data_IF_302639324197
#
_entry.id   IF_302639324197
#
_cell.length_a   1.000
_cell.length_b   1.000
_cell.length_c   1.000
_cell.angle_alpha   90.00
_cell.angle_beta   90.00
_cell.angle_gamma   90.00
#
_symmetry.space_group_name_H-M   'P 1'
#
loop_
_entity.id
_entity.type
_entity.pdbx_description
1 polymer ?
#
# COMPACT_ATOMS: atom_id res chain seq x y z
N UNK A 1 -21.90 6.02 -16.31
CA UNK A 1 -22.06 6.64 -15.44
C UNK A 1 -23.63 6.06 -15.13
N UNK A 2 -24.07 5.89 -15.91
CA UNK A 2 -25.74 5.06 -15.48
C UNK A 2 -25.53 4.06 -15.01
N UNK A 3 -24.91 2.97 -15.89
CA UNK A 3 -25.04 1.50 -15.24
C UNK A 3 -24.16 1.14 -13.68
N UNK A 4 -23.43 2.48 -13.11
CA UNK A 4 -22.83 2.60 -11.47
C UNK A 4 -23.85 2.98 -10.78
N UNK A 5 -24.87 3.62 -10.84
CA UNK A 5 -25.36 4.12 -10.21
C UNK A 5 -26.94 2.82 -9.87
N UNK A 6 -27.10 2.20 -11.06
CA UNK A 6 -27.99 0.91 -11.17
C UNK A 6 -27.35 -0.22 -10.55
N UNK A 7 -26.91 -0.37 -10.62
CA UNK A 7 -26.36 -1.87 -9.91
C UNK A 7 -25.54 -1.72 -8.64
N UNK A 8 -25.13 -0.35 -8.22
CA UNK A 8 -24.82 -0.37 -6.59
C UNK A 8 -26.49 -0.80 -5.96
N UNK A 9 -27.56 -0.29 -6.11
CA UNK A 9 -28.61 -0.40 -5.47
C UNK A 9 -29.28 -1.71 -5.09
N UNK A 10 -28.78 -2.45 -6.40
CA UNK A 10 -29.42 -3.65 -7.11
C UNK A 10 -28.28 -4.33 -5.68
N UNK A 11 -27.08 -4.34 -5.61
CA UNK A 11 -26.08 -5.26 -4.98
C UNK A 11 -26.36 -4.96 -3.70
N UNK A 12 -26.69 -3.71 -3.14
CA UNK A 12 -27.08 -3.22 -1.65
C UNK A 12 -28.66 -3.55 -0.85
N UNK A 13 -29.35 -3.46 -2.07
CA UNK A 13 -31.04 -3.89 -1.57
C UNK A 13 -30.84 -5.77 -1.67
N UNK A 14 -30.50 -6.25 -2.65
CA UNK A 14 -30.59 -8.03 -2.82
C UNK A 14 -30.23 -8.38 -1.74
N UNK A 15 -29.31 -8.07 -0.42
CA UNK A 15 -28.32 -8.80 0.20
C UNK A 15 -27.80 -9.62 -0.33
N UNK A 16 -27.34 -9.67 -1.38
CA UNK A 16 -27.25 -10.62 -2.59
C UNK A 16 -26.49 -12.20 -1.43
N UNK A 17 -27.69 -12.90 -1.35
CA UNK A 17 -27.85 -14.27 -0.97
C UNK A 17 -26.99 -15.03 -2.78
N UNK A 18 -25.75 -14.43 -2.91
CA UNK A 18 -25.13 -14.83 -4.62
C UNK A 18 -24.81 -16.60 -4.55
N UNK A 19 -26.12 -17.10 -5.03
CA UNK A 19 -26.24 -18.39 -5.13
C UNK A 19 -25.06 -19.06 -5.97
N UNK A 20 -24.29 -19.01 -5.48
CA UNK A 20 -22.38 -19.46 -6.10
C UNK A 20 -23.43 -21.26 -6.14
N UNK A 21 -22.60 -21.64 -7.03
CA UNK A 21 -22.66 -22.91 -7.49
C UNK A 21 -21.41 -23.45 -6.37
N UNK A 22 -22.21 -24.80 -6.38
CA UNK A 22 -20.28 -25.21 -5.09
C UNK A 22 -19.47 -25.55 -5.58
N UNK A 23 -19.33 -25.87 -7.09
CA UNK A 23 -18.03 -25.73 -8.24
C UNK A 23 -17.40 -24.43 -8.33
N UNK A 24 -17.90 -23.60 -8.21
CA UNK A 24 -17.63 -21.88 -8.14
C UNK A 24 -16.46 -21.62 -6.96
N UNK A 25 -17.43 -21.88 -5.70
CA UNK A 25 -16.85 -21.61 -4.48
C UNK A 25 -15.45 -22.19 -3.92
N UNK A 26 -15.04 -23.49 -4.76
CA UNK A 26 -13.51 -23.63 -4.87
C UNK A 26 -12.48 -23.14 -5.16
N UNK A 27 -13.15 -22.03 -5.72
CA UNK A 27 -12.03 -20.69 -6.14
C UNK A 27 -11.79 -19.86 -5.60
N UNK A 28 -12.90 -19.69 -4.80
CA UNK A 28 -13.25 -18.46 -3.93
C UNK A 28 -12.24 -18.59 -2.69
N UNK A 29 -10.99 -17.60 -2.69
CA UNK A 29 -10.26 -17.65 -1.74
C UNK A 29 -10.75 -17.44 -0.16
N UNK A 30 -9.71 -18.34 0.87
CA UNK A 30 -10.15 -17.97 2.23
C UNK A 30 -10.96 -16.47 2.96
N UNK A 31 -9.99 -15.61 2.75
CA UNK A 31 -10.06 -13.96 3.26
C UNK A 31 -9.86 -12.97 2.05
N UNK A 32 -10.46 -13.05 0.57
CA UNK A 32 -9.78 -12.23 -0.20
C UNK A 32 -10.24 -12.18 -1.89
N UNK A 33 -10.51 -10.63 -1.80
CA UNK A 33 -11.17 -10.25 -2.28
C UNK A 33 -11.83 -10.24 -3.89
N UNK A 34 -12.78 -9.80 -4.49
CA UNK A 34 -13.11 -10.30 -5.95
C UNK A 34 -12.96 -8.72 -6.79
N UNK A 35 -12.22 -8.39 -7.71
CA UNK A 35 -12.53 -7.40 -8.64
C UNK A 35 -13.37 -7.58 -9.34
N UNK A 36 -14.79 -7.05 -9.63
CA UNK A 36 -15.64 -6.88 -10.94
C UNK A 36 -14.90 -5.85 -11.33
N UNK A 37 -14.73 -6.49 -12.68
CA UNK A 37 -14.32 -5.68 -14.08
C UNK A 37 -16.17 -5.32 -14.91
N UNK A 38 -16.01 -4.23 -14.36
CA UNK A 38 -17.94 -4.32 -15.14
C UNK A 38 -16.95 -3.81 -17.06
N UNK A 39 -17.69 -4.97 -17.43
CA UNK A 39 -18.26 -4.58 -18.78
C UNK A 39 -19.47 -3.98 -18.99
N UNK A 40 -20.13 -2.73 -19.92
CA UNK A 40 -20.91 -3.06 -20.23
C UNK A 40 -20.58 -3.79 -21.72
N UNK A 41 -22.37 -4.58 -22.06
CA UNK A 41 -22.48 -5.14 -23.26
C UNK A 41 -21.95 -4.51 -24.24
N UNK A 42 -21.28 -3.76 -24.57
CA UNK A 42 -20.70 -3.43 -25.83
C UNK A 42 -20.63 -3.58 -26.94
N UNK A 43 -21.35 -3.71 -28.21
CA UNK A 43 -21.15 -4.57 -29.25
C UNK A 43 -20.23 -4.00 -29.38
N UNK A 44 -19.13 -5.41 -29.37
CA UNK A 44 -17.43 -5.27 -29.98
C UNK A 44 -16.50 -5.72 -28.81
N UNK A 45 -17.22 -6.35 -27.84
CA UNK A 45 -15.69 -6.91 -26.61
C UNK A 45 -16.20 -8.69 -27.28
N UNK A 46 -15.72 -9.05 -27.66
CA UNK A 46 -15.48 -10.35 -28.38
C UNK A 46 -15.80 -11.22 -27.22
N UNK A 47 -16.79 -11.62 -26.79
CA UNK A 47 -17.01 -13.00 -25.78
C UNK A 47 -15.55 -13.64 -25.41
N UNK A 48 -15.58 -14.33 -26.62
CA UNK A 48 -14.62 -14.98 -27.64
C UNK A 48 -12.97 -14.58 -26.82
N UNK A 49 -12.59 -13.39 -27.10
CA UNK A 49 -11.45 -12.88 -26.70
C UNK A 49 -11.10 -12.85 -25.19
N UNK A 50 -12.32 -12.48 -24.57
CA UNK A 50 -12.11 -12.21 -23.58
C UNK A 50 -12.25 -13.68 -22.69
N UNK A 51 -13.00 -15.04 -23.37
CA UNK A 51 -12.51 -16.52 -22.88
C UNK A 51 -11.51 -16.69 -23.03
N UNK A 52 -10.99 -16.03 -23.88
CA UNK A 52 -9.64 -16.75 -24.75
C UNK A 52 -8.18 -16.44 -23.94
N UNK A 53 -8.52 -14.69 -23.27
CA UNK A 53 -7.69 -14.23 -22.23
C UNK A 53 -7.73 -15.01 -20.99
N UNK A 54 -8.83 -15.20 -20.01
CA UNK A 54 -9.05 -16.36 -19.19
C UNK A 54 -8.46 -17.65 -19.15
N UNK A 55 -8.91 -18.52 -20.23
CA UNK A 55 -8.40 -19.73 -21.11
C UNK A 55 -6.51 -19.61 -20.95
N UNK A 56 -6.16 -18.10 -20.99
CA UNK A 56 -4.85 -17.83 -21.16
C UNK A 56 -4.39 -17.97 -19.78
N UNK A 57 -5.11 -17.92 -18.71
CA UNK A 57 -4.85 -17.21 -17.31
C UNK A 57 -5.21 -18.09 -16.24
N UNK A 58 -5.75 -19.03 -16.67
CA UNK A 58 -6.49 -20.24 -16.06
C UNK A 58 -7.10 -19.85 -14.64
N UNK A 59 -8.12 -18.90 -14.61
CA UNK A 59 -8.34 -17.81 -13.21
C UNK A 59 -9.67 -18.56 -13.03
N UNK A 60 -10.49 -18.46 -11.95
CA UNK A 60 -11.76 -18.37 -11.94
C UNK A 60 -12.43 -17.23 -12.31
N UNK A 61 -13.36 -16.74 -12.89
CA UNK A 61 -14.17 -15.53 -13.46
C UNK A 61 -15.32 -16.40 -12.46
N UNK A 62 -16.75 -14.81 -12.30
CA UNK A 62 -17.97 -15.03 -11.81
C UNK A 62 -18.52 -13.91 -12.65
N UNK A 63 -19.76 -15.19 -13.64
CA UNK A 63 -20.70 -14.12 -14.05
C UNK A 63 -21.74 -13.32 -13.20
N UNK A 64 -21.86 -12.17 -13.41
CA UNK A 64 -23.40 -11.48 -13.02
C UNK A 64 -23.76 -10.82 -13.75
N UNK A 65 -25.32 -11.39 -14.02
CA UNK A 65 -26.24 -10.90 -14.86
C UNK A 65 -27.39 -10.81 -14.38
N UNK A 66 -27.53 -9.22 -14.90
CA UNK A 66 -28.48 -8.35 -14.30
C UNK A 66 -30.01 -8.75 -14.84
N UNK A 67 -31.05 -8.50 -13.84
CA UNK A 67 -32.26 -8.91 -14.57
C UNK A 67 -32.36 -7.56 -15.23
N UNK A 68 -33.44 -8.02 -16.63
CA UNK A 68 -33.78 -6.65 -17.54
C UNK A 68 -34.88 -5.18 -16.67
N UNK A 69 -34.64 -4.28 -16.77
CA UNK A 69 -35.24 -3.23 -15.85
C UNK A 69 -35.73 -2.40 -17.08
N UNK A 70 -36.66 -1.16 -16.45
CA UNK A 70 -37.56 -0.26 -17.57
C UNK A 70 -36.74 0.79 -18.57
N UNK A 71 -35.41 1.00 -17.43
CA UNK A 71 -34.54 1.49 -18.38
C UNK A 71 -33.37 1.14 -19.12
N UNK A 72 -33.17 -0.27 -18.82
CA UNK A 72 -32.77 -1.59 -19.67
C UNK A 72 -33.49 -2.91 -20.06
N UNK A 73 -34.08 -3.02 -21.31
CA UNK A 73 -34.73 -3.73 -21.66
C UNK A 73 -34.09 -5.55 -21.97
N UNK A 74 -32.94 -5.13 -22.07
CA UNK A 74 -31.59 -6.26 -22.39
C UNK A 74 -31.00 -6.48 -20.85
N UNK A 75 -31.21 -7.59 -20.68
CA UNK A 75 -29.97 -8.54 -19.55
C UNK A 75 -28.65 -8.27 -19.48
N UNK A 76 -28.08 -7.33 -18.98
CA UNK A 76 -26.51 -6.95 -19.26
C UNK A 76 -25.64 -7.91 -18.36
N UNK A 77 -24.70 -8.19 -18.69
CA UNK A 77 -23.53 -9.21 -18.37
C UNK A 77 -22.70 -8.80 -17.41
N UNK A 78 -22.66 -8.92 -16.71
CA UNK A 78 -21.18 -8.21 -15.56
C UNK A 78 -20.36 -8.86 -15.13
N UNK A 79 -18.81 -8.60 -15.06
CA UNK A 79 -17.95 -10.07 -15.02
C UNK A 79 -16.99 -10.16 -14.11
N UNK A 80 -17.09 -10.45 -12.93
CA UNK A 80 -16.35 -10.70 -11.89
C UNK A 80 -14.94 -11.27 -11.65
N UNK A 81 -13.86 -10.86 -11.67
CA UNK A 81 -12.59 -11.65 -12.27
C UNK A 81 -12.31 -11.63 -10.60
N UNK A 82 -11.96 -13.20 -9.81
CA UNK A 82 -12.02 -13.23 -8.50
C UNK A 82 -10.25 -13.37 -8.64
N UNK A 83 -9.52 -12.19 -8.13
CA UNK A 83 -8.22 -11.99 -7.82
C UNK A 83 -7.65 -12.57 -6.31
N UNK A 84 -6.84 -13.36 -6.40
CA UNK A 84 -5.96 -13.79 -5.37
C UNK A 84 -4.87 -13.22 -5.56
N UNK A 85 -4.53 -12.09 -4.33
CA UNK A 85 -3.34 -11.84 -4.25
C UNK A 85 -2.66 -12.86 -3.51
N UNK A 86 -1.56 -13.65 -3.42
CA UNK A 86 -1.16 -14.31 -2.74
C UNK A 86 -0.05 -14.37 -1.76
N UNK A 87 -0.33 -14.68 -0.66
CA UNK A 87 0.80 -14.35 0.43
C UNK A 87 2.40 -14.95 0.43
N UNK A 88 2.54 -15.22 -0.51
CA UNK A 88 3.82 -15.67 -0.80
C UNK A 88 4.48 -15.41 -2.12
N UNK A 89 5.54 -14.90 -2.57
CA UNK A 89 6.11 -14.32 -3.58
C UNK A 89 6.75 -15.27 -4.22
N UNK A 90 7.49 -16.36 -3.67
CA UNK A 90 8.36 -17.27 -3.63
C UNK A 90 7.68 -18.98 -4.56
N UNK A 91 6.99 -19.30 -4.15
CA UNK A 91 6.07 -20.60 -4.42
C UNK A 91 5.78 -20.04 -5.52
N UNK A 92 5.33 -19.10 -6.03
CA UNK A 92 4.74 -18.76 -7.12
C UNK A 92 4.96 -17.78 -8.17
N UNK A 93 6.24 -17.25 -8.38
CA UNK A 93 6.80 -16.76 -9.24
C UNK A 93 6.04 -16.32 -10.87
N UNK A 94 5.64 -17.75 -11.53
CA UNK A 94 4.98 -17.39 -12.48
C UNK A 94 3.65 -16.53 -12.15
N UNK A 95 2.87 -16.71 -11.12
CA UNK A 95 1.75 -16.20 -10.95
C UNK A 95 1.35 -15.03 -10.80
N UNK A 96 2.52 -14.46 -10.23
CA UNK A 96 2.84 -12.69 -9.78
C UNK A 96 2.83 -12.21 -11.24
N UNK A 97 4.04 -12.86 -12.53
CA UNK A 97 3.93 -12.37 -13.65
C UNK A 97 3.16 -12.18 -14.12
N UNK A 98 2.23 -13.22 -14.06
CA UNK A 98 0.98 -13.62 -15.00
C UNK A 98 0.14 -12.78 -14.19
N UNK A 99 -0.53 -12.20 -13.33
CA UNK A 99 -1.38 -10.74 -12.67
C UNK A 99 -0.97 -9.39 -13.18
N UNK A 100 0.40 -9.11 -12.75
CA UNK A 100 0.96 -8.05 -13.75
C UNK A 100 0.94 -8.16 -15.25
N UNK A 101 0.87 -9.36 -15.78
CA UNK A 101 0.05 -8.95 -17.52
C UNK A 101 -1.27 -8.55 -17.06
N UNK A 102 -1.82 -9.31 -16.43
CA UNK A 102 -3.43 -9.45 -16.42
C UNK A 102 -3.60 -7.73 -16.36
N UNK A 103 -3.20 -7.15 -15.19
CA UNK A 103 -3.73 -5.86 -14.77
C UNK A 103 -3.03 -4.79 -15.97
N UNK A 104 -2.12 -5.21 -16.58
CA UNK A 104 -1.70 -4.16 -17.84
C UNK A 104 -2.68 -4.35 -18.80
N UNK A 105 -3.30 -5.87 -19.25
CA UNK A 105 -4.14 -5.55 -20.00
C UNK A 105 -5.78 -4.87 -19.73
N UNK A 106 -6.25 -4.80 -18.57
CA UNK A 106 -6.94 -4.40 -17.39
C UNK A 106 -6.93 -2.98 -18.17
N UNK A 107 -6.04 -2.51 -17.44
CA UNK A 107 -5.84 -0.87 -17.76
C UNK A 107 -5.81 -0.40 -19.26
N UNK A 108 -4.87 -1.06 -19.84
CA UNK A 108 -5.04 -1.13 -21.66
C UNK A 108 -6.50 -1.03 -22.10
N UNK A 109 -7.32 -1.83 -21.32
CA UNK A 109 -8.96 -1.60 -22.21
C UNK A 109 -9.11 -0.40 -21.56
N UNK A 110 -9.05 -0.03 -20.63
CA UNK A 110 -9.60 1.48 -20.02
C UNK A 110 -11.01 0.99 -19.63
N UNK A 111 -11.38 -0.26 -18.74
CA UNK A 111 -12.71 -0.39 -18.27
C UNK A 111 -12.67 0.35 -17.07
N UNK A 112 -14.19 0.10 -16.38
CA UNK A 112 -14.34 0.88 -14.99
C UNK A 112 -13.96 -0.34 -14.15
N UNK A 113 -13.61 -0.49 -12.64
CA UNK A 113 -13.28 -1.61 -11.58
C UNK A 113 -14.08 -1.35 -10.82
N UNK A 114 -14.95 -2.10 -10.38
CA UNK A 114 -15.56 -1.79 -8.90
C UNK A 114 -14.44 -2.93 -7.82
N UNK A 115 -14.09 -2.58 -6.89
CA UNK A 115 -13.60 -3.63 -5.70
C UNK A 115 -14.60 -4.04 -4.82
N UNK A 116 -14.61 -5.61 -4.81
CA UNK A 116 -15.63 -5.58 -4.28
C UNK A 116 -14.64 -6.84 -2.98
N UNK A 117 -14.82 -6.83 -1.53
CA UNK A 117 -14.77 -7.91 -0.80
C UNK A 117 -15.79 -8.73 -0.44
N UNK A 118 -15.82 -10.30 -0.43
CA UNK A 118 -16.53 -10.90 0.22
C UNK A 118 -16.16 -12.04 0.67
N UNK A 119 -16.95 -12.31 2.11
CA UNK A 119 -16.51 -12.56 3.06
C UNK A 119 -17.26 -13.78 3.38
N UNK A 120 -17.38 -15.24 3.67
CA UNK A 120 -18.02 -16.17 3.79
C UNK A 120 -17.70 -17.27 5.13
N UNK A 121 -18.23 -16.47 6.00
CA UNK A 121 -18.27 -17.02 7.32
C UNK A 121 -17.84 -18.62 7.51
N UNK A 122 -19.10 -19.54 6.63
CA UNK A 122 -18.54 -20.83 6.71
C UNK A 122 -17.43 -21.27 6.40
N UNK A 123 -16.81 -20.89 5.27
CA UNK A 123 -15.44 -20.89 4.83
C UNK A 123 -14.58 -21.26 5.60
N UNK A 124 -14.71 -19.97 6.58
CA UNK A 124 -13.50 -20.14 7.43
C UNK A 124 -13.21 -21.67 8.24
N UNK A 125 -14.12 -22.69 8.48
CA UNK A 125 -14.35 -23.65 9.15
C UNK A 125 -13.20 -24.35 8.63
N UNK A 126 -13.23 -24.33 7.20
CA UNK A 126 -12.46 -25.80 6.60
C UNK A 126 -11.10 -25.45 5.65
N UNK A 127 -10.29 -26.04 5.74
CA UNK A 127 -9.11 -25.65 4.66
C UNK A 127 -9.70 -25.84 3.84
N UNK A 128 -8.78 -24.75 2.61
CA UNK A 128 -8.58 -24.72 1.16
C UNK A 128 -9.22 -25.94 0.05
N UNK A 129 -8.37 -27.17 1.07
CA UNK A 129 -8.45 -28.44 0.15
C UNK A 129 -9.50 -28.92 -0.09
N UNK A 130 -9.95 -28.96 1.42
CA UNK A 130 -11.45 -29.77 1.73
C UNK A 130 -12.97 -29.21 1.49
N UNK A 131 -12.55 -27.98 0.97
CA UNK A 131 -14.04 -26.84 0.79
C UNK A 131 -15.00 -27.70 0.16
N UNK A 132 -14.04 -28.25 -1.42
CA UNK A 132 -14.83 -28.38 -2.79
C UNK A 132 -15.45 -29.69 -2.08
N UNK A 133 -14.96 -30.62 -1.20
CA UNK A 133 -15.11 -32.00 -0.82
C UNK A 133 -16.67 -32.11 0.10
N UNK A 134 -16.47 -30.62 1.22
CA UNK A 134 -17.54 -30.56 2.33
C UNK A 134 -19.00 -29.74 1.07
N UNK A 135 -18.76 -28.68 0.45
CA UNK A 135 -19.88 -28.57 -0.25
C UNK A 135 -20.31 -28.92 -1.17
N UNK A 136 -19.36 -30.24 -1.75
CA UNK A 136 -20.55 -31.10 -2.38
C UNK A 136 -21.37 -32.43 -1.06
N UNK A 137 -21.33 -32.31 -0.26
CA UNK A 137 -21.71 -33.20 0.58
C UNK A 137 -23.10 -32.37 1.61
N UNK A 138 -23.02 -31.24 1.32
CA UNK A 138 -23.99 -29.88 1.87
C UNK A 138 -24.92 -30.19 0.34
N UNK A 139 -26.37 -30.82 0.81
CA UNK A 139 -27.43 -30.09 -0.33
C UNK A 139 -27.12 -28.86 -0.80
N UNK A 140 -28.09 -28.64 -1.86
CA UNK A 140 -27.96 -27.29 -2.65
C UNK A 140 -28.85 -26.17 -2.09
N UNK A 141 -28.19 -25.89 -1.01
CA UNK A 141 -28.75 -24.38 -0.16
C UNK A 141 -28.12 -23.65 -0.62
N UNK A 142 -28.43 -21.66 -0.92
CA UNK A 142 -27.44 -21.32 -1.48
C UNK A 142 -26.55 -20.94 0.27
N UNK A 143 -25.41 -20.67 0.09
CA UNK A 143 -24.00 -20.11 1.43
C UNK A 143 -24.20 -18.55 1.10
N UNK A 144 -24.73 -17.73 2.46
CA UNK A 144 -24.76 -16.70 2.86
C UNK A 144 -23.48 -15.97 2.88
N UNK A 145 -23.48 -14.92 2.10
CA UNK A 145 -21.91 -13.97 1.80
C UNK A 145 -22.24 -12.92 2.13
N UNK A 146 -21.32 -12.32 3.08
CA UNK A 146 -21.28 -10.66 3.15
C UNK A 146 -20.44 -10.15 2.51
N UNK A 147 -21.12 -9.41 1.26
CA UNK A 147 -20.95 -8.42 0.50
C UNK A 147 -20.25 -7.23 1.32
N UNK A 148 -19.10 -6.51 0.28
CA UNK A 148 -18.59 -5.03 0.76
C UNK A 148 -18.21 -4.53 -0.55
N UNK A 149 -18.58 -3.52 -1.18
CA UNK A 149 -18.64 -2.53 -2.41
C UNK A 149 -17.85 -1.54 -2.26
N UNK A 150 -17.01 -0.97 -2.83
CA UNK A 150 -16.09 -0.08 -2.87
C UNK A 150 -16.93 0.64 -3.75
N UNK A 151 -15.89 2.36 -4.34
CA UNK A 151 -16.37 2.95 -5.52
C UNK A 151 -15.52 2.33 -6.33
N UNK A 152 -16.04 2.59 -7.69
CA UNK A 152 -15.55 2.47 -8.85
C UNK A 152 -14.46 3.02 -9.07
N UNK A 153 -13.66 2.63 -10.10
CA UNK A 153 -12.01 2.63 -9.76
C UNK A 153 -12.36 3.19 -11.58
N UNK A 154 -12.65 4.62 -11.83
CA UNK A 154 -12.91 5.01 -13.62
C UNK A 154 -11.48 4.99 -13.83
N UNK A 155 -11.54 4.74 -15.36
CA UNK A 155 -10.45 4.96 -16.23
C UNK A 155 -9.96 6.17 -16.29
N UNK A 156 -10.29 7.39 -15.59
CA UNK A 156 -9.66 8.34 -15.92
C UNK A 156 -8.27 8.26 -14.63
N UNK A 157 -8.77 7.79 -13.37
CA UNK A 157 -7.91 7.40 -11.89
C UNK A 157 -6.96 6.30 -12.59
N UNK A 158 -7.33 5.34 -13.19
CA UNK A 158 -6.34 4.44 -13.76
C UNK A 158 -5.46 4.84 -14.45
N UNK A 159 -5.70 5.98 -15.46
CA UNK A 159 -4.64 6.86 -16.29
C UNK A 159 -3.80 7.32 -15.43
N UNK A 160 -3.96 8.45 -14.21
CA UNK A 160 -3.17 9.00 -13.13
C UNK A 160 -2.04 7.85 -12.38
N UNK A 161 -2.75 7.14 -11.98
CA UNK A 161 -1.21 6.45 -11.70
C UNK A 161 -0.48 5.83 -12.31
N UNK A 162 -0.17 5.45 -13.85
CA UNK A 162 0.80 6.07 -14.27
C UNK A 162 1.51 4.41 -14.58
N UNK A 163 2.41 3.64 -13.11
CA UNK A 163 2.90 2.88 -13.70
C UNK A 163 2.37 1.28 -13.41
N UNK A 164 1.87 0.06 -14.19
CA UNK A 164 1.65 -1.29 -13.59
C UNK A 164 1.53 -1.74 -12.33
N UNK A 165 2.77 -1.11 -11.97
CA UNK A 165 2.58 -1.98 -10.44
C UNK A 165 2.06 -0.94 -9.36
N UNK A 166 1.93 0.39 -9.65
CA UNK A 166 1.07 1.26 -8.89
C UNK A 166 -0.35 1.06 -8.95
N UNK A 167 -0.94 1.02 -10.76
CA UNK A 167 -2.26 0.76 -10.29
C UNK A 167 -2.37 -0.67 -9.94
N UNK A 168 -1.91 -1.92 -9.93
CA UNK A 168 -1.86 -3.28 -9.12
C UNK A 168 -1.80 -2.79 -7.41
N UNK A 169 -0.98 -2.12 -7.11
CA UNK A 169 -0.95 -1.53 -5.61
C UNK A 169 -2.32 -1.23 -5.16
N UNK A 170 -2.55 -0.23 -5.68
CA UNK A 170 -3.75 0.49 -5.84
C UNK A 170 -4.73 0.00 -5.52
N UNK A 171 -5.27 -0.98 -6.61
CA UNK A 171 -6.20 -2.42 -6.41
C UNK A 171 -6.35 -2.82 -5.55
N UNK A 172 -5.18 -3.92 -5.26
CA UNK A 172 -4.77 -4.52 -4.27
C UNK A 172 -5.42 -3.35 -2.92
N UNK A 173 -4.81 -2.43 -2.35
CA UNK A 173 -4.95 -1.51 -1.43
C UNK A 173 -6.92 -1.37 -1.29
N UNK A 174 -7.15 -0.56 -2.19
CA UNK A 174 -8.99 -0.69 -2.03
C UNK A 174 -9.51 -2.33 -1.86
N UNK A 175 -8.82 -2.71 -2.59
CA UNK A 175 -9.78 -4.20 -2.19
C UNK A 175 -9.60 -4.36 -0.80
N UNK A 176 -8.27 -4.04 -0.14
CA UNK A 176 -7.90 -4.74 1.52
C UNK A 176 -9.03 -3.69 2.07
N UNK A 177 -9.01 -2.38 2.05
CA UNK A 177 -9.82 -1.39 2.57
C UNK A 177 -10.95 -1.50 2.49
N UNK A 178 -11.91 -2.24 1.65
CA UNK A 178 -12.81 -2.57 2.37
C UNK A 178 -13.20 -3.45 3.23
N UNK A 179 -12.55 -3.87 3.73
CA UNK A 179 -12.46 -4.08 5.54
C UNK A 179 -12.92 -3.06 6.68
N UNK A 180 -12.28 -1.97 5.96
CA UNK A 180 -11.47 -1.19 7.40
C UNK A 180 -12.52 0.75 7.15
N UNK A 181 -12.46 1.32 8.04
CA UNK A 181 -12.91 2.33 8.09
C UNK A 181 -11.70 3.78 6.68
N UNK A 182 -10.25 2.75 6.81
CA UNK A 182 -9.69 3.52 5.26
C UNK A 182 -10.11 3.96 4.07
N UNK A 183 -10.35 5.60 3.85
CA UNK A 183 -10.58 5.67 2.26
C UNK A 183 -9.40 5.08 2.05
N UNK A 184 -8.91 4.99 0.59
CA UNK A 184 -7.87 4.99 -0.23
C UNK A 184 -8.03 5.41 -1.14
N UNK A 185 -7.18 6.53 -1.20
CA UNK A 185 -7.29 7.65 -2.37
C UNK A 185 -6.73 7.82 -3.29
N UNK A 186 -6.57 8.60 -4.13
CA UNK A 186 -5.74 8.42 -5.74
C UNK A 186 -4.54 8.97 -5.39
N UNK A 187 -4.10 10.19 -4.49
CA UNK A 187 -3.01 10.67 -3.97
C UNK A 187 -1.90 10.18 -3.55
N UNK A 188 -2.43 8.80 -2.65
CA UNK A 188 -1.22 8.10 -2.27
C UNK A 188 -0.57 7.82 -3.52
N UNK A 189 -0.60 7.86 -4.25
CA UNK A 189 0.14 7.12 -5.55
C UNK A 189 0.91 8.04 -6.63
N UNK A 190 1.87 7.67 -7.50
CA UNK A 190 2.46 9.02 -7.34
C UNK A 190 1.73 8.77 -9.12
N UNK A 191 1.46 9.73 -9.76
CA UNK A 191 0.92 9.74 -10.94
C UNK A 191 1.73 10.24 -12.11
N UNK A 192 1.86 9.66 -13.13
CA UNK A 192 2.74 10.16 -14.42
C UNK A 192 3.05 11.57 -14.70
N UNK A 193 1.78 12.63 -14.86
CA UNK A 193 1.85 13.56 -15.09
C UNK A 193 2.45 14.62 -14.16
N UNK A 194 3.13 14.10 -12.87
CA UNK A 194 4.02 14.95 -11.11
C UNK A 194 5.40 15.45 -12.12
N UNK A 195 5.70 14.80 -13.26
CA UNK A 195 6.86 15.25 -13.46
C UNK A 195 7.19 16.70 -14.47
N UNK A 196 5.74 17.40 -14.41
CA UNK A 196 6.07 18.95 -15.04
C UNK A 196 5.49 19.89 -13.82
N UNK A 197 5.18 19.45 -13.03
CA UNK A 197 4.78 21.03 -11.77
C UNK A 197 5.69 20.41 -10.69
N UNK A 198 7.15 20.46 -11.01
CA UNK A 198 8.27 20.45 -10.48
C UNK A 198 8.69 21.80 -9.57
N UNK A 199 7.62 22.72 -10.25
CA UNK A 199 8.56 24.52 -10.29
C UNK A 199 7.34 24.98 -8.86
N UNK A 200 6.32 24.17 -8.34
CA UNK A 200 5.71 25.18 -7.44
C UNK A 200 4.96 24.57 -6.19
N UNK A 201 5.53 24.86 -5.47
CA UNK A 201 5.38 24.62 -3.96
C UNK A 201 3.21 24.81 -3.56
N UNK A 202 3.09 23.97 -3.50
CA UNK A 202 1.73 23.97 -2.85
C UNK A 202 1.40 24.35 -1.41
N UNK A 203 0.69 24.81 -1.27
CA UNK A 203 0.26 25.38 0.16
C UNK A 203 0.43 24.22 1.03
N UNK A 204 0.72 24.26 2.41
CA UNK A 204 0.88 23.45 3.77
C UNK A 204 -0.63 22.98 3.51
N UNK A 205 -1.36 21.79 3.79
CA UNK A 205 -2.56 21.63 3.88
C UNK A 205 -2.92 22.18 5.33
N UNK A 206 -4.30 22.00 5.39
CA UNK A 206 -4.92 22.57 6.85
C UNK A 206 -4.57 21.42 7.65
N UNK A 207 -4.46 21.55 9.28
CA UNK A 207 -4.33 20.99 10.27
C UNK A 207 -5.76 20.26 10.32
N UNK A 208 -5.68 18.89 10.44
CA UNK A 208 -6.87 18.06 10.97
C UNK A 208 -7.08 17.96 12.09
N UNK A 209 -8.38 17.63 12.26
CA UNK A 209 -9.55 18.33 13.39
C UNK A 209 -8.66 17.75 14.61
N UNK A 210 -8.21 18.22 15.84
CA UNK A 210 -7.82 17.73 16.90
C UNK A 210 -8.41 16.83 17.59
N UNK A 211 -9.79 17.06 17.42
CA UNK A 211 -10.87 16.12 18.62
C UNK A 211 -10.65 14.77 17.75
N UNK A 212 -10.78 15.05 15.99
CA UNK A 212 -10.68 13.19 15.55
C UNK A 212 -9.44 12.73 15.43
N UNK A 213 -8.48 13.54 15.93
CA UNK A 213 -6.62 12.51 15.84
C UNK A 213 -6.81 12.32 17.50
N UNK A 214 -7.11 12.94 18.37
CA UNK A 214 -7.34 12.02 19.85
C UNK A 214 -8.21 11.25 20.43
N UNK A 215 -9.71 10.80 19.48
CA UNK A 215 -10.36 10.14 19.66
C UNK A 215 -9.45 9.09 18.84
N UNK A 216 -9.06 9.12 17.64
CA UNK A 216 -8.49 8.22 17.07
C UNK A 216 -7.14 6.93 18.44
N UNK A 217 -6.33 8.34 18.85
CA UNK A 217 -5.15 8.38 19.56
C UNK A 217 -5.92 7.19 20.63
N UNK A 218 -6.49 7.77 21.12
CA UNK A 218 -7.71 7.07 22.76
C UNK A 218 -7.60 5.91 21.97
N UNK A 219 -8.78 5.56 21.18
CA UNK A 219 -9.46 4.13 20.61
C UNK A 219 -8.19 2.93 20.26
N UNK A 220 -6.97 3.55 19.87
CA UNK A 220 -5.42 2.65 19.75
C UNK A 220 -5.51 1.82 21.24
N UNK A 221 -5.09 0.38 21.42
CA UNK A 221 -5.63 -0.66 22.19
C UNK A 221 -3.93 -0.81 23.06
N UNK A 222 -3.71 -1.13 23.77
CA UNK A 222 -2.58 -1.77 24.90
C UNK A 222 -1.58 -2.00 23.98
N UNK A 223 -2.11 -3.27 22.62
CA UNK A 223 -0.82 -3.83 21.74
C UNK A 223 -0.99 -3.11 21.02
N UNK A 224 -1.15 -1.69 20.94
CA UNK A 224 -0.39 -0.44 20.31
C UNK A 224 0.27 0.90 21.08
N UNK A 225 0.59 0.67 22.18
CA UNK A 225 1.21 1.59 22.96
C UNK A 225 2.50 0.50 23.07
N UNK A 226 3.82 1.01 23.15
CA UNK A 226 4.97 0.79 23.13
C UNK A 226 5.84 1.15 24.20
N UNK A 227 5.51 1.93 24.50
CA UNK A 227 6.62 2.39 25.56
C UNK A 227 5.59 4.05 26.21
N UNK A 228 5.86 4.42 27.54
CA UNK A 228 4.97 5.81 27.77
C UNK A 228 6.70 6.66 28.35
N UNK A 229 6.40 8.02 28.39
CA UNK A 229 8.23 8.34 29.30
C UNK A 229 7.68 9.69 29.36
N UNK A 230 7.63 10.08 30.97
CA UNK A 230 7.15 11.66 31.07
C UNK A 230 5.55 11.68 30.34
N UNK A 231 5.44 13.02 30.02
CA UNK A 231 4.03 13.20 29.36
C UNK A 231 3.51 12.60 27.89
N UNK A 232 4.83 11.73 27.39
CA UNK A 232 5.10 11.22 25.66
C UNK A 232 4.27 9.73 25.90
N UNK A 233 3.68 9.51 25.13
CA UNK A 233 3.32 8.01 24.94
C UNK A 233 3.72 7.94 23.33
N UNK A 234 4.57 6.47 22.84
CA UNK A 234 5.30 6.35 21.81
C UNK A 234 3.94 4.96 21.24
N UNK A 235 3.12 5.33 20.55
CA UNK A 235 2.46 4.62 19.74
C UNK A 235 3.16 3.38 18.10
N UNK A 236 2.60 2.02 18.40
CA UNK A 236 2.68 1.73 16.42
C UNK A 236 1.18 1.26 15.86
N UNK A 237 0.95 1.91 15.16
CA UNK A 237 -0.40 1.82 14.48
C UNK A 237 -0.23 1.70 12.94
N UNK A 238 -1.55 0.70 12.18
CA UNK A 238 -1.35 0.53 11.18
C UNK A 238 -2.74 2.25 10.58
N UNK A 239 -2.15 2.25 9.39
CA UNK A 239 -3.32 3.29 8.53
C UNK A 239 -5.00 3.39 8.47
N UNK A 240 -5.27 1.91 9.00
CA UNK A 240 -6.82 1.78 9.27
C UNK A 240 -7.40 1.58 10.85
N UNK A 241 -6.27 1.97 11.84
CA UNK A 241 -6.48 2.30 12.93
C UNK A 241 -6.31 4.01 12.79
N UNK A 242 -6.06 4.52 12.22
CA UNK A 242 -5.41 6.23 12.55
C UNK A 242 -5.78 7.46 11.27
N UNK A 243 -6.92 6.88 10.65
CA UNK A 243 -7.23 7.60 9.17
C UNK A 243 -6.79 9.06 9.45
N UNK A 244 -7.34 9.60 10.35
CA UNK A 244 -7.18 10.92 10.62
C UNK A 244 -5.65 11.24 10.86
N UNK A 245 -4.90 10.84 12.21
CA UNK A 245 -3.96 11.27 12.59
C UNK A 245 -3.00 10.87 11.14
N UNK A 246 -3.40 10.01 10.29
CA UNK A 246 -2.40 9.53 9.05
C UNK A 246 -2.49 10.93 8.44
N UNK A 247 -3.27 11.98 8.30
CA UNK A 247 -3.31 12.82 7.10
C UNK A 247 -2.71 13.74 7.72
N UNK A 248 -2.82 14.04 9.24
CA UNK A 248 -1.97 15.11 10.12
C UNK A 248 -0.56 14.55 9.79
N UNK A 249 -0.06 13.08 10.36
CA UNK A 249 1.35 12.61 10.10
C UNK A 249 1.96 12.92 8.18
N UNK A 250 1.24 13.02 7.92
CA UNK A 250 1.24 13.60 6.05
C UNK A 250 1.76 14.94 5.79
N UNK A 251 1.10 15.85 6.62
CA UNK A 251 1.10 17.46 6.73
C UNK A 251 2.26 17.69 7.58
N UNK A 252 2.73 17.08 8.52
CA UNK A 252 3.73 17.47 10.35
C UNK A 252 5.06 17.00 9.11
N UNK A 253 5.35 15.58 8.55
CA UNK A 253 6.27 15.46 7.62
C UNK A 253 6.52 16.32 6.46
N UNK A 254 5.53 17.07 6.03
CA UNK A 254 5.69 18.04 4.85
C UNK A 254 6.57 19.24 5.60
N UNK A 255 5.37 19.67 6.43
CA UNK A 255 5.82 20.83 7.61
C UNK A 255 7.80 20.93 7.72
N UNK A 256 8.21 19.48 8.68
CA UNK A 256 9.44 19.54 9.20
C UNK A 256 10.33 19.05 7.61
N UNK A 257 9.73 18.83 6.94
CA UNK A 257 10.99 18.11 5.49
C UNK A 257 11.17 19.41 4.97
N UNK A 258 9.99 20.83 4.70
CA UNK A 258 10.56 21.96 4.19
C UNK A 258 11.45 22.34 4.47
N UNK A 259 11.77 22.45 6.29
CA UNK A 259 12.29 23.38 6.76
C UNK A 259 13.57 23.10 6.57
N UNK A 260 13.89 21.63 5.71
CA UNK A 260 15.72 21.52 6.29
C UNK A 260 15.42 21.14 4.35
N UNK A 261 15.00 21.72 2.99
CA UNK A 261 15.01 21.41 2.24
C UNK A 261 14.43 19.95 1.36
N UNK A 262 13.79 19.29 2.22
CA UNK A 262 13.68 17.94 1.94
C UNK A 262 12.04 17.92 1.27
N UNK A 263 11.23 18.92 1.43
CA UNK A 263 10.08 18.60 1.33
C UNK A 263 9.54 18.14 -0.03
N UNK A 264 8.04 17.27 -0.13
CA UNK A 264 7.85 17.17 -1.39
C UNK A 264 7.16 18.06 -1.91
N UNK A 265 6.76 19.31 -1.42
CA UNK A 265 6.01 20.24 -2.06
C UNK A 265 5.07 20.55 -2.49
N UNK A 266 4.36 19.22 -1.82
CA UNK A 266 2.87 18.94 -1.95
C UNK A 266 2.58 19.17 -0.82
N UNK A 267 0.85 18.76 -0.45
CA UNK A 267 0.26 19.70 1.24
C UNK A 267 0.40 18.66 1.77
N UNK A 268 0.79 17.43 1.56
CA UNK A 268 0.84 16.28 2.57
C UNK A 268 2.17 15.92 2.13
N UNK A 269 3.49 15.20 2.67
CA UNK A 269 4.36 14.00 2.54
C UNK A 269 3.47 12.94 2.62
N UNK A 270 2.48 12.10 2.19
CA UNK A 270 1.96 10.99 2.07
C UNK A 270 1.95 10.26 0.79
N UNK A 271 2.27 8.58 0.53
CA UNK A 271 2.69 7.72 -0.43
C UNK A 271 1.84 6.09 -0.40
N UNK A 272 2.31 5.80 -0.93
CA UNK A 272 1.57 4.57 -1.60
C UNK A 272 1.49 3.64 -0.19
N UNK A 273 2.73 3.56 0.45
CA UNK A 273 3.62 2.64 1.65
C UNK A 273 2.78 3.30 3.01
N UNK A 274 2.51 4.42 2.70
CA UNK A 274 1.53 4.93 3.85
C UNK A 274 0.64 3.49 4.26
N UNK A 275 -0.20 3.13 2.84
CA UNK A 275 -1.46 2.15 3.73
C UNK A 275 -1.22 1.00 4.02
N UNK A 276 -0.07 0.80 3.96
CA UNK A 276 0.22 -0.93 4.62
C UNK A 276 1.79 -0.31 5.67
N UNK A 277 2.34 0.10 5.52
CA UNK A 277 3.81 0.22 6.55
C UNK A 277 3.05 0.51 7.84
N UNK A 278 3.52 0.54 9.33
CA UNK A 278 2.96 0.75 10.60
C UNK A 278 3.60 2.47 10.97
N UNK A 279 3.11 3.06 11.48
CA UNK A 279 3.71 4.80 11.90
C UNK A 279 3.77 4.32 13.33
N UNK A 280 5.11 4.85 13.78
CA UNK A 280 5.58 5.25 14.91
C UNK A 280 5.55 6.24 15.48
N UNK A 281 4.78 6.35 16.42
CA UNK A 281 3.85 7.68 16.80
C UNK A 281 4.63 8.39 18.12
N UNK A 282 4.97 9.24 18.23
CA UNK A 282 5.09 10.21 19.81
C UNK A 282 4.04 11.12 19.93
N UNK A 283 3.06 10.43 20.78
CA UNK A 283 2.20 11.58 21.17
C UNK A 283 2.39 12.13 21.97
N UNK A 284 2.04 13.53 22.69
CA UNK A 284 2.36 14.71 23.57
C UNK A 284 0.60 14.70 24.44
N UNK A 285 0.48 13.74 25.34
CA UNK A 285 -0.97 13.98 26.17
C UNK A 285 -1.30 15.26 26.57
N UNK A 286 -0.37 16.01 27.30
CA UNK A 286 -0.76 17.28 27.65
C UNK A 286 -1.72 18.39 26.48
N UNK A 287 -0.46 18.51 25.07
CA UNK A 287 -0.92 19.27 24.15
C UNK A 287 -2.05 18.55 23.23
N UNK A 288 -1.97 16.79 23.61
CA UNK A 288 -3.14 16.24 22.28
C UNK A 288 -2.38 16.69 21.19
N UNK A 289 -1.11 16.38 21.28
CA UNK A 289 -0.59 16.85 19.42
C UNK A 289 0.47 15.61 19.01
N UNK A 290 0.72 15.66 17.86
CA UNK A 290 1.92 13.95 17.61
C UNK A 290 3.22 15.26 17.73
N UNK A 291 4.13 14.50 18.24
CA UNK A 291 5.34 14.98 18.56
C UNK A 291 6.18 14.83 17.26
N UNK A 292 6.04 14.05 16.59
CA UNK A 292 7.30 12.82 15.98
C UNK A 292 6.16 12.18 15.37
N UNK A 293 7.71 11.15 14.58
CA UNK A 293 6.92 9.91 13.94
C UNK A 293 8.33 9.21 12.99
N UNK A 294 7.88 7.97 12.78
CA UNK A 294 8.91 7.23 11.95
C UNK A 294 8.22 6.04 10.69
N UNK A 295 8.19 6.25 10.03
CA UNK A 295 7.72 5.02 9.14
C UNK A 295 8.48 3.61 9.25
N UNK A 296 7.54 2.72 9.39
CA UNK A 296 7.90 1.21 9.66
C UNK A 296 7.69 0.44 8.70
N UNK A 297 8.42 -1.03 7.89
CA UNK A 297 7.49 -1.81 7.24
C UNK A 297 8.44 -2.93 7.57
N UNK A 298 7.24 -4.01 8.61
CA UNK A 298 8.16 -5.21 8.76
C UNK A 298 8.26 -5.74 7.53
N UNK A 299 9.13 -6.39 7.53
CA UNK A 299 9.45 -6.63 5.88
C UNK A 299 8.69 -8.16 5.80
N UNK A 300 8.57 -9.22 6.32
CA UNK A 300 7.99 -10.46 6.81
C UNK A 300 6.44 -10.12 6.07
N UNK A 301 5.82 -9.38 6.84
CA UNK A 301 4.71 -8.67 6.66
C UNK A 301 4.37 -8.48 4.92
N UNK A 302 5.23 -7.42 4.72
CA UNK A 302 5.46 -6.47 3.26
C UNK A 302 5.76 -7.85 2.30
N UNK A 303 6.83 -8.58 2.25
CA UNK A 303 7.24 -9.54 1.53
C UNK A 303 6.02 -10.23 1.23
N UNK A 304 5.35 -10.85 2.23
CA UNK A 304 4.20 -12.06 2.14
C UNK A 304 2.96 -11.40 1.24
N UNK A 305 2.82 -9.92 1.46
CA UNK A 305 1.84 -9.37 0.69
C UNK A 305 1.78 -8.72 -0.32
N UNK A 306 3.29 -8.36 -0.34
CA UNK A 306 3.44 -7.52 -1.78
C UNK A 306 4.40 -8.00 -2.17
N UNK A 307 5.10 -8.40 -2.08
CA UNK A 307 6.66 -8.84 -2.44
C UNK A 307 7.88 -8.32 -2.24
N UNK A 308 8.76 -7.95 -3.33
CA UNK A 308 9.51 -6.92 -3.56
C UNK A 308 9.08 -5.62 -3.47
N UNK A 309 8.16 -5.57 -4.73
CA UNK A 309 7.65 -4.44 -4.78
C UNK A 309 6.91 -3.57 -4.02
N UNK A 310 6.68 -4.00 -2.38
CA UNK A 310 5.65 -3.59 -1.66
C UNK A 310 6.95 -2.70 -0.57
N UNK A 311 8.66 -2.78 -1.24
CA UNK A 311 9.58 -1.88 0.10
C UNK A 311 9.62 -0.90 -0.97
N UNK A 312 9.86 0.12 -0.03
CA UNK A 312 10.20 1.47 -0.52
C UNK A 312 11.38 1.90 -1.17
N UNK A 313 12.05 1.01 -0.47
CA UNK A 313 14.05 0.68 -0.89
C UNK A 313 13.76 -0.03 -2.58
N UNK A 314 13.07 -0.51 -2.95
CA UNK A 314 12.43 -0.91 -4.59
C UNK A 314 12.30 -0.06 -5.04
N UNK A 315 11.66 1.63 -4.69
CA UNK A 315 11.39 2.64 -5.99
C UNK A 315 13.09 2.85 -6.04
N UNK A 316 13.58 3.05 -5.31
CA UNK A 316 15.06 3.33 -5.54
C UNK A 316 16.47 2.59 -5.94
N UNK A 317 16.07 1.11 -5.86
CA UNK A 317 16.84 0.31 -6.48
C UNK A 317 16.26 -1.31 -6.87
N UNK A 318 16.89 -1.73 -8.08
CA UNK A 318 16.40 -3.03 -8.25
C UNK A 318 17.62 -3.98 -7.54
N UNK A 319 16.65 -4.76 -7.23
CA UNK A 319 16.57 -5.63 -5.92
C UNK A 319 16.74 -7.32 -6.28
N UNK A 320 17.84 -8.15 -5.93
CA UNK A 320 17.96 -9.30 -6.68
C UNK A 320 17.49 -10.53 -5.63
N UNK A 321 17.29 -11.33 -5.82
CA UNK A 321 16.76 -12.73 -5.12
C UNK A 321 17.36 -12.72 -3.45
N UNK A 322 18.82 -12.36 -4.08
CA UNK A 322 19.78 -12.74 -3.18
C UNK A 322 19.67 -12.41 -1.76
N UNK A 323 18.52 -10.57 -1.92
CA UNK A 323 18.75 -9.75 -0.89
C UNK A 323 17.24 -10.14 -0.17
N UNK A 324 16.32 -11.25 -1.16
CA UNK A 324 14.94 -11.48 -0.52
C UNK A 324 15.06 -12.06 1.25
N UNK A 325 15.89 -12.45 1.57
CA UNK A 325 16.01 -13.13 2.94
C UNK A 325 16.15 -11.86 4.24
N UNK A 326 16.85 -10.83 3.71
CA UNK A 326 17.60 -9.83 4.18
C UNK A 326 16.12 -9.13 4.58
N UNK A 327 15.75 -9.11 3.65
CA UNK A 327 14.18 -7.75 3.45
C UNK A 327 13.34 -8.65 4.56
N UNK A 328 12.88 -10.18 4.38
CA UNK A 328 11.98 -10.49 5.13
C UNK A 328 12.29 -10.58 6.73
N UNK A 329 13.85 -10.44 7.38
CA UNK A 329 14.00 -10.55 8.37
C UNK A 329 14.71 -8.73 9.37
N UNK A 330 13.78 -8.02 8.37
CA UNK A 330 14.10 -6.94 8.75
C UNK A 330 13.09 -5.75 8.51
N UNK A 331 13.04 -4.43 9.54
CA UNK A 331 12.22 -3.67 9.30
C UNK A 331 12.59 -2.78 8.60
N UNK A 332 12.14 -2.24 7.19
CA UNK A 332 12.19 -0.88 6.69
C UNK A 332 11.94 0.05 7.30
N UNK A 333 12.44 1.05 7.46
CA UNK A 333 12.75 2.49 8.09
C UNK A 333 12.83 3.56 6.99
N UNK A 334 11.84 4.65 7.11
CA UNK A 334 11.77 5.79 6.42
C UNK A 334 11.05 6.61 7.07
N UNK A 335 11.02 8.28 6.18
CA UNK A 335 10.48 9.62 6.51
C UNK A 335 10.04 9.38 8.49
N UNK A 336 11.99 9.46 9.27
CA UNK A 336 11.30 10.15 10.45
C UNK A 336 11.56 11.32 10.79
N UNK A 337 11.10 11.92 10.98
CA UNK A 337 10.80 13.43 11.84
C UNK A 337 10.12 13.76 13.40
N UNK A 338 10.81 14.95 13.61
CA UNK A 338 10.19 15.56 14.83
C UNK A 338 9.91 16.92 14.28
N UNK A 339 8.82 17.25 14.80
CA UNK A 339 7.76 18.41 14.62
C UNK A 339 8.58 19.43 15.26
N UNK A 340 8.23 20.92 14.05
CA UNK A 340 9.97 22.00 14.77
C UNK A 340 9.62 22.22 16.01
N UNK A 341 8.34 22.89 16.81
CA UNK A 341 8.37 22.90 17.90
C UNK A 341 8.58 22.06 19.08
N UNK A 342 9.04 20.89 19.00
CA UNK A 342 9.64 19.59 19.60
C UNK A 342 11.30 19.75 19.01
N UNK A 343 11.38 19.99 18.23
CA UNK A 343 13.09 19.80 17.74
C UNK A 343 14.22 19.77 18.88
N UNK A 344 14.00 21.25 19.06
CA UNK A 344 15.09 21.92 20.27
C UNK A 344 15.05 20.74 21.53
N UNK A 345 13.79 20.06 21.92
CA UNK A 345 13.68 19.25 23.18
C UNK A 345 14.50 17.79 22.83
N UNK A 346 14.72 17.56 23.96
CA UNK A 346 16.29 16.30 23.62
C UNK A 346 15.34 14.93 23.66
N UNK A 347 13.92 14.78 24.02
CA UNK A 347 13.82 13.70 24.59
C UNK A 347 12.73 13.18 23.34
N UNK A 348 12.30 13.71 22.26
CA UNK A 348 11.53 13.25 21.86
C UNK A 348 12.55 12.43 20.36
N UNK A 349 13.67 12.54 19.99
CA UNK A 349 14.34 11.95 19.07
C UNK A 349 14.79 10.71 20.09
N UNK A 350 15.12 10.83 21.26
CA UNK A 350 15.67 9.60 22.40
C UNK A 350 14.30 8.43 21.88
N UNK A 351 12.98 9.22 22.03
CA UNK A 351 11.65 8.71 21.86
C UNK A 351 11.79 7.68 20.91
N UNK A 352 11.83 8.04 19.46
CA UNK A 352 12.04 7.32 18.27
C UNK A 352 12.57 6.02 18.71
N UNK A 353 14.38 6.20 19.01
CA UNK A 353 14.38 5.10 19.06
C UNK A 353 13.87 3.92 20.17
N UNK A 354 13.47 4.61 21.57
CA UNK A 354 12.96 4.25 22.73
C UNK A 354 12.09 3.10 21.54
N UNK A 355 11.23 3.68 21.12
CA UNK A 355 10.01 3.26 20.51
C UNK A 355 10.61 2.11 19.51
N UNK A 356 11.70 2.35 18.42
CA UNK A 356 11.76 0.98 17.49
C UNK A 356 12.54 -0.33 18.50
N UNK A 357 13.27 0.25 19.61
CA UNK A 357 13.74 -0.73 20.69
C UNK A 357 12.97 -1.75 20.99
N UNK A 358 11.48 -0.88 21.33
CA UNK A 358 10.61 -1.60 22.20
C UNK A 358 9.55 -2.67 21.01
N UNK A 359 9.63 -2.01 20.27
CA UNK A 359 9.20 -2.61 18.62
C UNK A 359 9.91 -3.89 18.16
N UNK A 360 11.06 -3.90 18.39
CA UNK A 360 12.39 -4.70 17.66
C UNK A 360 11.77 -6.52 19.23
N UNK A 361 11.63 -5.85 20.58
CA UNK A 361 12.01 -6.81 21.50
C UNK A 361 10.53 -7.49 21.80
N UNK A 362 9.31 -6.80 20.75
CA UNK A 362 8.21 -7.84 20.50
C UNK A 362 8.10 -8.56 19.55
N UNK A 363 9.06 -8.27 18.28
CA UNK A 363 9.12 -8.89 17.46
C UNK A 363 10.82 -9.23 16.55
N UNK A 364 11.13 -10.17 17.90
CA UNK A 364 12.48 -10.90 17.70
C UNK A 364 12.81 -11.83 15.90
N UNK A 365 11.58 -11.73 15.37
CA UNK A 365 12.13 -12.23 14.05
C UNK A 365 12.80 -11.45 13.21
N UNK A 366 13.03 -9.98 13.37
CA UNK A 366 13.24 -9.35 12.95
C UNK A 366 14.94 -8.99 13.46
N UNK A 367 15.97 -8.98 12.43
CA UNK A 367 17.06 -8.98 12.41
C UNK A 367 18.11 -7.68 12.40
N UNK A 368 17.48 -7.27 11.53
CA UNK A 368 18.18 -5.77 11.21
C UNK A 368 17.07 -4.90 10.62
N UNK A 369 17.80 -3.64 11.05
CA UNK A 369 17.01 -2.34 10.59
C UNK A 369 17.35 -2.09 9.30
N UNK A 370 16.86 -1.19 8.30
CA UNK A 370 17.18 -0.93 7.05
C UNK A 370 16.58 0.33 6.13
N UNK A 371 16.64 1.53 5.83
CA UNK A 371 16.26 2.32 5.14
C UNK A 371 17.24 3.36 4.49
N UNK A 372 16.93 4.49 3.35
CA UNK A 372 17.61 5.00 2.88
C UNK A 372 17.58 6.32 3.81
N UNK A 373 18.93 7.17 3.61
CA UNK A 373 18.84 8.18 4.47
C UNK A 373 19.13 9.19 3.10
N UNK A 374 18.43 11.01 3.25
CA UNK A 374 18.91 11.29 2.55
C UNK A 374 19.91 12.56 2.75
N UNK A 375 20.76 12.97 1.89
CA UNK A 375 21.38 13.83 2.03
C UNK A 375 21.12 15.46 1.62
N UNK A 376 21.10 16.23 2.36
CA UNK A 376 20.32 17.74 2.83
C UNK A 376 20.54 18.14 1.25
N UNK A 377 19.79 18.74 0.68
CA UNK A 377 20.12 19.57 -0.29
C UNK A 377 20.69 20.94 0.07
N UNK A 378 20.87 21.55 0.91
CA UNK A 378 21.51 22.42 1.38
C UNK A 378 23.20 22.15 1.53
N UNK A 379 23.67 21.39 1.36
CA UNK A 379 25.10 20.58 1.59
C UNK A 379 25.75 20.98 0.17
N UNK A 380 26.59 21.40 0.31
CA UNK A 380 27.68 21.81 -0.90
C UNK A 380 27.92 20.64 -1.96
N UNK A 381 28.48 20.63 -3.40
CA UNK A 381 28.20 19.77 -3.68
C UNK A 381 30.02 18.81 -3.53
N UNK A 382 30.40 19.76 -3.13
CA UNK A 382 31.76 19.20 -2.32
C UNK A 382 31.46 18.42 -1.24
N UNK A 383 30.92 18.65 0.02
CA UNK A 383 30.09 18.43 1.17
C UNK A 383 29.73 17.09 0.75
N UNK A 384 28.39 16.79 -0.10
CA UNK A 384 27.90 15.62 -0.70
C UNK A 384 28.91 14.71 -1.27
N UNK A 385 30.24 15.05 -2.05
CA UNK A 385 31.09 13.93 -2.57
C UNK A 385 31.78 13.52 -1.16
N UNK A 386 32.28 14.70 -0.25
CA UNK A 386 33.04 13.62 1.00
C UNK A 386 32.01 13.14 2.01
N UNK A 387 30.70 12.90 1.62
CA UNK A 387 30.13 12.15 2.85
C UNK A 387 29.87 10.80 1.69
N UNK A 388 29.72 11.13 0.49
CA UNK A 388 29.84 9.73 -0.27
C UNK A 388 30.49 9.41 -0.30
N UNK A 389 32.37 9.63 -0.70
CA UNK A 389 33.60 9.07 -0.91
C UNK A 389 33.76 8.69 0.56
N UNK A 390 33.42 8.96 1.73
CA UNK A 390 33.42 8.93 3.11
C UNK A 390 33.02 7.47 3.40
N UNK A 391 31.33 7.68 3.28
CA UNK A 391 30.70 5.78 3.64
C UNK A 391 31.46 5.04 2.54
N UNK A 392 31.71 5.47 0.98
CA UNK A 392 32.54 4.23 0.15
C UNK A 392 33.82 3.72 1.13
N UNK A 393 34.28 4.43 1.43
CA UNK A 393 35.63 3.84 1.71
C UNK A 393 36.02 3.04 2.61
N UNK A 394 34.98 3.41 3.91
CA UNK A 394 34.95 2.91 5.34
C UNK A 394 33.95 2.20 5.19
N UNK A 395 32.58 2.15 5.15
CA UNK A 395 31.09 1.51 5.44
C UNK A 395 30.39 0.82 4.28
N UNK A 396 31.10 0.49 3.18
CA UNK A 396 30.56 -0.02 1.87
C UNK A 396 30.64 -1.45 1.95
N UNK A 397 29.59 -2.29 2.17
CA UNK A 397 29.25 -3.07 2.10
C UNK A 397 28.80 -3.64 0.51
N UNK A 398 30.28 -4.39 0.31
CA UNK A 398 30.42 -5.23 -1.35
C UNK A 398 29.52 -5.98 -1.73
N UNK A 399 29.24 -7.10 -0.39
CA UNK A 399 28.64 -8.37 -0.47
C UNK A 399 26.63 -7.89 -0.21
N UNK A 400 27.05 -6.78 0.30
CA UNK A 400 25.38 -6.35 -0.38
C UNK A 400 24.99 -5.85 -1.32
N UNK A 401 25.51 -4.95 -1.90
CA UNK A 401 25.47 -4.20 -2.69
C UNK A 401 25.76 -4.73 -3.64
N UNK A 402 25.97 -6.25 -4.18
CA UNK A 402 26.01 -6.93 -5.65
C UNK A 402 24.34 -7.54 -5.60
N UNK A 403 23.48 -7.15 -4.83
CA UNK A 403 22.32 -7.54 -4.60
C UNK A 403 21.17 -6.48 -4.80
N UNK A 404 21.94 -4.89 -4.63
CA UNK A 404 21.00 -3.97 -4.65
C UNK A 404 22.07 -2.83 -5.88
N UNK A 405 21.22 -2.64 -6.81
CA UNK A 405 21.53 -1.87 -7.96
C UNK A 405 21.01 -0.32 -7.99
N UNK A 406 21.48 0.83 -7.82
CA UNK A 406 20.54 1.71 -7.71
C UNK A 406 20.13 2.73 -9.16
N UNK A 407 19.15 2.63 -9.23
CA UNK A 407 18.19 2.91 -10.13
C UNK A 407 18.66 4.51 -10.74
N UNK A 408 19.17 5.51 -9.88
CA UNK A 408 19.98 6.67 -10.11
C UNK A 408 21.06 6.71 -9.53
N UNK A 409 22.11 6.09 -10.28
CA UNK A 409 23.45 6.27 -8.94
C UNK A 409 23.83 8.13 -9.02
N UNK A 410 24.42 8.10 -7.56
CA UNK A 410 24.83 9.17 -7.61
C UNK A 410 25.98 9.53 -8.61
N UNK A 411 26.45 11.04 -9.01
CA UNK A 411 26.82 11.57 -10.02
C UNK A 411 28.03 12.06 -9.31
N UNK A 412 29.72 11.90 -9.02
CA UNK A 412 30.40 12.79 -8.30
C UNK A 412 30.59 14.03 -9.12
N UNK A 413 30.01 15.44 -8.82
CA UNK A 413 30.46 16.12 -9.70
C UNK A 413 32.20 16.61 -9.09
N UNK A 414 33.04 16.59 -9.85
CA UNK A 414 34.15 16.96 -10.00
C UNK A 414 34.46 17.94 -10.11
N UNK A 415 34.95 19.06 -9.05
CA UNK A 415 35.62 20.51 -9.10
C UNK A 415 37.23 19.86 -9.44
N UNK A 416 37.74 19.99 -10.76
CA UNK A 416 39.22 19.87 -11.14
C UNK A 416 40.03 20.11 -9.72
N UNK A 417 39.52 20.91 -9.03
CA UNK A 417 40.56 21.63 -7.72
C UNK A 417 40.68 21.31 -6.42
N UNK A 418 39.85 20.38 -5.85
CA UNK A 418 39.80 19.62 -4.70
C UNK A 418 40.06 18.57 -4.92
N UNK A 419 41.40 17.67 -4.06
CA UNK A 419 41.66 16.31 -3.80
C UNK A 419 40.69 15.78 -2.87
N UNK A 420 39.81 14.82 -2.84
CA UNK A 420 39.28 14.37 -2.25
C UNK A 420 40.12 12.77 -0.93
N UNK A 421 40.81 12.53 -1.79
CA UNK A 421 41.66 11.87 -1.12
C UNK A 421 42.50 12.54 0.32
N UNK A 422 42.88 13.74 0.01
CA UNK A 422 43.70 14.47 0.73
C UNK A 422 42.52 14.96 2.13
N UNK A 423 40.86 15.06 1.67
CA UNK A 423 40.16 15.40 2.83
C UNK A 423 39.76 14.02 3.35
N UNK A 424 39.92 12.64 3.13
CA UNK A 424 39.50 11.53 3.57
C UNK A 424 40.28 10.65 4.44
#
# INVERSE_FOLDING_TARGET
MEVFENIRPWLEQNKLELAFNPRELRHIPRDRCVALVMNKVLPGLDALLLNELLRQLNRPYILLESPPSEDFPRQEISMGLVVDFPNTPLKKMRRNRQLNKLFGQLRKKNLPIIPLRLHIPELEKYPQAMRAFQFHRAQRKPIKAQLRIGQAILPEEQKKLGKNSHFRLYLQSRLFALGTALQVQSFFFPTSQSKQEENQMLPLAAATDSALISQEMQSLTFGNLIASQGKYDIFVAKAEQIPNALLEIGRLRELSFREVGEGTGKERDIDEYDLYYCQLIIWDREAQRIAGGYRMGPGDEIFTKYGVQGFYIHSLFRIKPGFYPFLRQSVELGRSYVVPDYQRQRLPLFLLWKGILYFLLQNPQYKSLYGPVSISKYYTNISKNLIVAYIRKFYFDHELAQYLEPRRPFRFQTSREVDLDLLL
#
